data_IF_739618974702
#
_entry.id   IF_739618974702
#
_cell.length_a   1.000
_cell.length_b   1.000
_cell.length_c   1.000
_cell.angle_alpha   90.00
_cell.angle_beta   90.00
_cell.angle_gamma   90.00
#
_symmetry.space_group_name_H-M   'P 1'
#
loop_
_entity.id
_entity.type
_entity.pdbx_description
1 polymer ?
#
# COMPACT_ATOMS: atom_id res chain seq x y z
N UNK A 1 63.22 -3.43 89.74
CA UNK A 1 62.00 -3.84 89.58
C UNK A 1 61.11 -2.48 88.51
N UNK A 2 61.75 -3.29 87.59
CA UNK A 2 61.32 -2.74 86.51
C UNK A 2 59.92 -3.21 85.77
N UNK A 3 58.87 -1.75 85.92
CA UNK A 3 57.24 -1.76 85.29
C UNK A 3 57.57 -1.91 83.90
N UNK A 4 57.14 -3.33 83.15
CA UNK A 4 57.20 -2.94 81.99
C UNK A 4 55.59 -2.32 81.37
N UNK A 5 55.47 -1.71 80.74
CA UNK A 5 54.33 -0.98 79.77
C UNK A 5 54.18 -1.54 78.91
N UNK A 6 53.28 -2.22 78.78
CA UNK A 6 52.90 -2.66 77.36
C UNK A 6 51.79 -1.62 77.10
N UNK A 7 52.30 -1.03 75.79
CA UNK A 7 51.77 -0.26 75.05
C UNK A 7 50.34 -0.76 73.98
N UNK A 8 49.88 -1.51 73.93
CA UNK A 8 48.60 -1.78 72.98
C UNK A 8 48.30 -1.35 72.11
N UNK A 9 48.94 -1.20 70.94
CA UNK A 9 48.57 -0.03 69.57
C UNK A 9 47.74 -1.06 69.05
N UNK A 10 46.07 -0.78 69.23
CA UNK A 10 45.06 -1.29 68.65
C UNK A 10 44.70 -0.50 67.38
N UNK A 11 45.83 -0.78 66.55
CA UNK A 11 45.38 -0.49 64.90
C UNK A 11 43.83 -1.02 64.85
N UNK A 12 43.03 0.06 64.86
CA UNK A 12 41.98 0.48 63.91
C UNK A 12 41.99 0.29 62.76
N UNK A 13 42.24 -1.01 62.18
CA UNK A 13 42.64 -1.19 60.22
C UNK A 13 40.62 -0.47 60.31
N UNK A 14 40.71 0.89 59.87
CA UNK A 14 39.38 1.07 59.05
C UNK A 14 39.59 0.10 57.64
N UNK A 15 38.86 -0.70 58.00
CA UNK A 15 38.61 -1.80 56.64
C UNK A 15 37.26 -0.34 55.96
N UNK A 16 38.50 0.53 55.30
CA UNK A 16 37.19 0.98 54.36
C UNK A 16 36.78 -0.30 52.98
N UNK A 17 35.97 -1.05 53.44
CA UNK A 17 34.85 -1.23 52.60
C UNK A 17 34.42 -0.89 51.13
N UNK A 18 35.71 -0.73 50.51
CA UNK A 18 35.16 -1.10 49.11
C UNK A 18 34.11 -2.20 49.04
N UNK A 19 33.32 -1.07 48.57
CA UNK A 19 32.07 -2.09 47.87
C UNK A 19 32.48 -2.24 46.74
N UNK A 20 33.33 -3.53 46.43
CA UNK A 20 33.77 -4.17 45.49
C UNK A 20 32.50 -4.47 44.66
N UNK A 21 32.05 -3.97 44.00
CA UNK A 21 30.95 -4.03 43.13
C UNK A 21 30.87 -5.54 42.23
N UNK A 22 30.36 -6.67 43.16
CA UNK A 22 30.71 -7.51 42.17
C UNK A 22 30.35 -7.97 40.94
N UNK A 23 31.32 -7.46 40.46
CA UNK A 23 30.86 -7.48 38.46
C UNK A 23 30.91 -8.53 37.91
N UNK A 24 29.90 -8.89 36.87
CA UNK A 24 30.44 -9.97 35.85
C UNK A 24 30.64 -9.34 34.71
N UNK A 25 31.88 -10.06 33.98
CA UNK A 25 32.04 -9.38 32.45
C UNK A 25 30.93 -10.57 31.28
N UNK A 26 30.93 -10.16 30.16
CA UNK A 26 30.59 -10.66 29.21
C UNK A 26 28.53 -10.84 29.33
N UNK A 27 27.63 -11.00 28.22
CA UNK A 27 26.51 -10.99 28.32
C UNK A 27 26.17 -11.65 27.26
N UNK A 28 25.28 -12.88 27.57
CA UNK A 28 25.18 -13.78 26.42
C UNK A 28 23.75 -13.82 25.96
N UNK A 29 22.59 -13.41 24.77
CA UNK A 29 21.80 -13.10 24.70
C UNK A 29 20.90 -14.39 23.91
N UNK A 30 19.88 -15.33 24.27
CA UNK A 30 19.35 -16.30 23.73
C UNK A 30 18.22 -15.66 23.19
N UNK A 31 18.29 -16.06 21.57
CA UNK A 31 17.18 -15.12 20.88
C UNK A 31 16.50 -16.90 19.75
N UNK A 32 15.60 -17.53 20.36
CA UNK A 32 15.05 -18.92 20.08
C UNK A 32 14.37 -18.53 19.08
N UNK A 33 14.12 -19.06 17.99
CA UNK A 33 14.21 -19.59 16.38
C UNK A 33 12.51 -19.63 16.51
N UNK A 34 12.03 -19.74 17.30
CA UNK A 34 10.53 -19.72 16.70
C UNK A 34 9.85 -18.70 16.24
N UNK A 35 10.41 -17.54 15.80
CA UNK A 35 10.12 -16.52 15.74
C UNK A 35 11.07 -15.67 14.72
N UNK A 36 12.20 -15.98 14.51
CA UNK A 36 13.32 -14.91 13.49
C UNK A 36 13.97 -15.46 12.60
N UNK A 37 14.34 -14.82 11.54
CA UNK A 37 14.59 -14.88 10.70
C UNK A 37 15.50 -13.63 10.00
N UNK A 38 17.01 -14.57 9.52
CA UNK A 38 18.32 -14.19 8.44
C UNK A 38 17.67 -14.68 7.02
N UNK A 39 17.36 -16.39 7.35
CA UNK A 39 16.58 -16.80 6.11
C UNK A 39 15.11 -17.23 6.09
N UNK A 40 14.03 -16.78 5.32
CA UNK A 40 12.80 -17.64 5.79
C UNK A 40 12.52 -18.45 4.22
N UNK A 41 12.13 -19.74 4.72
CA UNK A 41 12.24 -20.45 3.58
C UNK A 41 10.24 -20.60 3.55
N UNK A 42 9.06 -19.77 3.88
CA UNK A 42 8.33 -19.58 4.14
C UNK A 42 7.32 -19.78 5.00
N UNK A 43 7.77 -21.08 6.05
CA UNK A 43 7.53 -21.95 7.10
C UNK A 43 8.66 -21.25 8.01
N UNK A 44 9.63 -21.66 8.33
CA UNK A 44 9.95 -21.02 9.14
C UNK A 44 11.63 -19.87 8.80
N UNK A 45 12.09 -19.64 10.20
CA UNK A 45 12.98 -18.39 10.40
C UNK A 45 14.43 -18.93 10.79
N UNK A 46 15.77 -18.66 9.82
CA UNK A 46 17.00 -19.12 10.83
C UNK A 46 17.84 -18.13 10.76
N UNK A 47 18.66 -17.95 11.74
CA UNK A 47 19.84 -17.51 12.15
C UNK A 47 21.03 -17.55 11.70
N UNK A 48 21.86 -16.54 10.91
CA UNK A 48 22.89 -17.01 10.07
C UNK A 48 24.30 -16.77 10.57
N UNK A 49 25.69 -16.88 10.67
CA UNK A 49 26.55 -16.81 11.39
C UNK A 49 26.83 -15.43 11.64
N UNK A 50 26.80 -14.73 10.55
CA UNK A 50 27.08 -13.09 10.38
C UNK A 50 26.40 -12.48 11.16
N UNK A 51 25.02 -12.70 11.47
CA UNK A 51 24.02 -11.76 12.33
C UNK A 51 24.60 -11.26 13.19
N UNK A 52 23.78 -10.50 13.48
CA UNK A 52 24.37 -9.22 14.71
C UNK A 52 22.78 -8.75 15.62
N UNK A 53 22.97 -8.75 16.58
CA UNK A 53 22.22 -8.07 16.96
C UNK A 53 22.12 -6.45 18.12
N UNK A 54 21.62 -5.48 17.85
CA UNK A 54 22.30 -4.10 19.04
C UNK A 54 20.89 -4.30 19.84
N UNK A 55 22.04 -4.14 21.07
CA UNK A 55 21.15 -4.17 22.28
C UNK A 55 21.11 -3.04 23.22
N UNK A 56 20.35 -2.38 23.95
CA UNK A 56 20.13 -1.25 25.21
C UNK A 56 20.04 -2.64 26.17
N UNK A 57 21.13 -2.27 27.37
CA UNK A 57 21.20 -2.66 28.30
C UNK A 57 20.80 -1.81 29.73
N UNK A 58 20.05 -1.58 30.25
CA UNK A 58 19.76 -0.66 31.06
C UNK A 58 19.87 -1.46 32.58
N UNK A 59 21.21 -1.37 33.07
CA UNK A 59 21.15 -1.61 34.55
C UNK A 59 21.27 -0.04 35.08
N UNK A 60 20.33 0.32 36.48
CA UNK A 60 20.17 1.12 37.90
C UNK A 60 19.19 2.30 36.62
N UNK A 61 18.45 2.11 35.44
CA UNK A 61 18.14 3.56 34.73
C UNK A 61 18.64 3.99 33.88
N UNK A 62 20.05 3.70 34.12
CA UNK A 62 20.43 3.99 32.72
C UNK A 62 21.03 2.82 31.78
N UNK A 63 20.67 3.48 30.52
CA UNK A 63 20.88 2.17 29.22
C UNK A 63 21.73 2.36 28.04
N UNK A 64 22.79 1.79 27.85
CA UNK A 64 23.99 1.52 26.69
C UNK A 64 23.65 0.69 26.15
N UNK A 65 23.80 1.26 24.56
CA UNK A 65 23.62 0.45 23.36
C UNK A 65 25.46 -0.45 23.02
N UNK A 66 24.81 -1.82 23.14
CA UNK A 66 25.78 -3.05 22.80
C UNK A 66 25.70 -3.56 21.16
N UNK A 67 26.67 -4.21 20.77
CA UNK A 67 26.75 -4.78 19.50
C UNK A 67 26.82 -6.10 20.24
N UNK A 68 26.13 -7.42 19.66
CA UNK A 68 26.13 -8.51 20.16
C UNK A 68 26.46 -9.51 18.66
N UNK A 69 27.29 -10.18 18.74
CA UNK A 69 27.86 -11.12 17.74
C UNK A 69 27.01 -12.74 17.67
N UNK A 70 27.03 -13.38 16.64
CA UNK A 70 26.59 -14.45 16.79
C UNK A 70 27.74 -15.28 17.17
N UNK A 71 27.52 -16.25 18.40
CA UNK A 71 28.32 -17.01 18.72
C UNK A 71 27.93 -18.41 18.25
N UNK A 72 26.45 -18.82 18.43
CA UNK A 72 26.26 -19.99 18.17
C UNK A 72 24.65 -20.01 17.72
N UNK A 73 24.82 -20.21 16.15
CA UNK A 73 23.58 -20.38 15.49
C UNK A 73 22.89 -21.47 15.76
N UNK A 74 23.08 -22.58 15.58
CA UNK A 74 21.97 -23.85 16.40
C UNK A 74 21.11 -23.35 17.55
N UNK A 75 21.50 -22.75 18.57
CA UNK A 75 21.22 -22.51 20.18
C UNK A 75 20.87 -21.06 20.08
N UNK A 76 21.06 -20.15 18.82
CA UNK A 76 20.45 -18.60 18.62
C UNK A 76 21.23 -17.97 19.51
N UNK A 77 22.42 -18.14 20.15
CA UNK A 77 23.12 -17.55 20.81
C UNK A 77 24.04 -16.10 20.41
N UNK A 78 23.80 -15.32 21.28
CA UNK A 78 24.82 -13.81 20.88
C UNK A 78 25.42 -13.71 22.14
N UNK A 79 26.93 -12.78 21.72
CA UNK A 79 27.91 -12.48 22.94
C UNK A 79 28.27 -11.07 22.60
N UNK A 80 28.45 -10.25 23.60
CA UNK A 80 29.51 -9.43 24.08
C UNK A 80 30.10 -9.51 25.40
N UNK A 81 31.43 -9.85 25.10
CA UNK A 81 32.28 -9.56 25.87
C UNK A 81 33.02 -8.48 26.98
N UNK A 82 32.76 -7.67 25.95
CA UNK A 82 32.69 -6.18 26.84
C UNK A 82 32.20 -5.47 27.59
N UNK A 83 30.47 -6.05 27.57
CA UNK A 83 29.78 -5.92 29.07
C UNK A 83 30.38 -5.96 30.43
N UNK A 84 30.01 -5.16 31.48
CA UNK A 84 30.59 -5.42 32.86
C UNK A 84 29.33 -4.69 33.26
N UNK A 85 28.55 -6.11 33.85
CA UNK A 85 27.15 -5.51 34.76
C UNK A 85 27.67 -5.82 36.11
N UNK A 86 26.76 -5.07 37.00
CA UNK A 86 26.82 -5.51 38.51
C UNK A 86 25.78 -6.81 39.08
N UNK A 87 26.61 -7.63 39.63
CA UNK A 87 25.66 -9.23 39.64
C UNK A 87 24.78 -8.93 40.64
N UNK A 88 24.83 -7.55 41.94
CA UNK A 88 23.89 -7.79 42.28
C UNK A 88 22.64 -7.01 42.24
N UNK A 89 22.75 -6.39 40.78
CA UNK A 89 21.56 -5.56 40.66
C UNK A 89 20.79 -6.42 38.94
N UNK A 90 19.37 -5.86 39.08
CA UNK A 90 18.78 -6.60 37.57
C UNK A 90 18.83 -5.55 36.68
N UNK A 91 18.80 -6.24 35.31
CA UNK A 91 18.96 -5.54 34.11
C UNK A 91 17.61 -5.75 33.11
N UNK A 92 17.04 -5.06 32.19
CA UNK A 92 16.32 -4.62 31.05
C UNK A 92 17.51 -4.66 29.66
N UNK A 93 16.72 -5.28 29.40
CA UNK A 93 17.40 -5.97 27.58
C UNK A 93 16.24 -5.52 26.26
N UNK A 94 16.70 -4.57 25.44
CA UNK A 94 15.58 -4.10 24.23
C UNK A 94 16.76 -4.19 23.04
N UNK A 95 16.57 -5.65 22.72
CA UNK A 95 16.75 -6.17 21.30
C UNK A 95 16.78 -5.67 19.94
N UNK A 96 17.08 -5.49 18.82
CA UNK A 96 17.10 -5.24 17.41
C UNK A 96 17.94 -6.02 16.64
N UNK A 97 17.63 -6.60 15.90
CA UNK A 97 17.95 -7.22 14.88
C UNK A 97 17.30 -5.94 13.44
N UNK A 98 18.59 -5.78 12.47
CA UNK A 98 17.76 -5.34 11.32
C UNK A 98 19.17 -5.44 10.25
N UNK A 99 18.34 -5.36 9.27
CA UNK A 99 19.75 -5.77 7.81
C UNK A 99 20.60 -4.52 7.52
N UNK A 100 19.84 -3.26 7.94
CA UNK A 100 20.43 -1.71 7.80
C UNK A 100 21.30 -1.51 9.66
N UNK A 101 21.62 -2.62 9.93
CA UNK A 101 22.62 -2.59 11.40
C UNK A 101 21.93 -1.18 12.32
N UNK A 102 21.07 -0.95 12.13
CA UNK A 102 20.11 0.03 12.98
C UNK A 102 20.43 0.12 14.27
N UNK A 103 20.87 1.63 14.84
CA UNK A 103 21.66 1.83 16.17
C UNK A 103 20.42 2.19 17.08
N UNK A 104 20.04 1.42 18.01
CA UNK A 104 18.38 1.93 18.91
C UNK A 104 18.90 3.24 19.46
N UNK A 105 18.17 3.65 20.06
CA UNK A 105 18.31 4.87 20.95
C UNK A 105 17.43 4.95 22.46
N UNK A 106 18.68 5.38 23.22
CA UNK A 106 18.31 4.89 24.74
C UNK A 106 17.45 5.78 25.09
N UNK A 107 17.42 6.95 24.97
CA UNK A 107 16.37 8.37 25.05
C UNK A 107 14.95 7.88 24.90
N UNK A 108 15.01 6.82 24.30
CA UNK A 108 13.15 6.39 24.72
C UNK A 108 12.88 4.88 24.02
N UNK A 109 13.87 4.10 24.52
CA UNK A 109 14.22 3.20 24.13
C UNK A 109 13.29 2.48 22.16
N UNK A 110 13.88 3.17 21.90
CA UNK A 110 13.29 3.03 20.07
C UNK A 110 14.43 2.68 19.59
N UNK A 111 14.12 2.43 17.88
CA UNK A 111 14.80 2.65 16.72
C UNK A 111 14.32 3.16 15.45
N UNK A 112 14.76 3.43 14.86
CA UNK A 112 13.97 4.32 13.83
C UNK A 112 14.29 2.67 12.37
N UNK A 113 13.51 1.90 11.97
CA UNK A 113 14.00 1.27 10.99
C UNK A 113 13.03 1.42 9.89
N UNK A 114 13.37 0.56 8.76
CA UNK A 114 12.74 0.37 7.45
C UNK A 114 12.15 -1.10 7.30
N UNK A 115 10.82 -0.69 7.29
CA UNK A 115 9.64 -2.20 7.84
C UNK A 115 8.92 -2.29 5.83
N UNK A 116 9.49 -3.25 4.92
CA UNK A 116 9.63 -3.50 3.72
C UNK A 116 10.18 -2.63 3.11
N UNK A 117 9.78 -2.28 1.44
CA UNK A 117 10.54 -1.54 0.44
C UNK A 117 9.38 -1.37 -0.48
N UNK A 118 9.76 -0.09 -1.15
CA UNK A 118 9.31 0.18 -2.47
C UNK A 118 9.21 -1.29 -3.77
N UNK A 119 10.72 -1.51 -3.61
CA UNK A 119 11.29 -2.50 -4.76
C UNK A 119 11.72 -3.34 -3.87
N UNK A 120 10.98 -4.74 -3.94
CA UNK A 120 11.59 -5.91 -3.05
C UNK A 120 12.34 -6.77 -4.56
N UNK A 121 13.04 -7.82 -4.92
CA UNK A 121 13.79 -8.60 -5.64
C UNK A 121 13.67 -10.06 -4.64
N UNK A 122 12.74 -10.74 -5.77
CA UNK A 122 12.62 -12.42 -5.39
C UNK A 122 13.58 -13.40 -6.65
N UNK A 123 13.75 -14.20 -6.43
CA UNK A 123 14.55 -15.40 -6.80
C UNK A 123 13.56 -16.56 -6.87
N UNK A 124 12.92 -16.70 -8.46
CA UNK A 124 11.90 -17.72 -8.40
C UNK A 124 10.41 -17.34 -7.68
N UNK A 125 10.20 -19.12 -6.60
CA UNK A 125 9.41 -18.66 -5.81
C UNK A 125 9.66 -18.52 -3.79
N UNK A 126 11.24 -18.36 -3.91
CA UNK A 126 11.83 -17.88 -2.63
C UNK A 126 11.43 -16.53 -2.24
N UNK A 127 10.90 -16.99 -0.38
CA UNK A 127 10.53 -15.83 0.22
C UNK A 127 12.04 -15.17 0.70
N UNK A 128 13.13 -15.91 0.48
CA UNK A 128 14.35 -15.37 1.34
C UNK A 128 14.73 -13.96 1.57
N UNK A 129 13.95 -12.75 0.92
CA UNK A 129 14.42 -11.25 0.61
C UNK A 129 13.68 -10.81 1.51
N UNK A 130 12.68 -11.46 2.01
CA UNK A 130 11.48 -11.17 3.48
C UNK A 130 12.39 -10.61 4.29
N UNK A 131 13.65 -11.82 4.85
CA UNK A 131 13.86 -11.02 5.61
C UNK A 131 15.24 -9.94 6.30
N UNK A 132 15.63 -9.57 4.90
CA UNK A 132 16.41 -8.14 4.73
C UNK A 132 15.61 -7.14 5.05
N UNK A 133 14.05 -7.49 4.80
CA UNK A 133 13.09 -6.30 4.79
C UNK A 133 12.10 -6.24 6.36
N UNK A 134 12.43 -6.99 6.90
CA UNK A 134 11.58 -7.05 8.18
C UNK A 134 12.39 -7.36 9.86
N UNK A 135 12.41 -5.85 9.72
CA UNK A 135 12.83 -6.09 11.37
C UNK A 135 13.07 -6.73 12.43
N UNK A 136 13.55 -7.15 13.55
CA UNK A 136 13.39 -7.94 14.58
C UNK A 136 13.32 -7.30 16.03
N UNK A 137 12.69 -7.39 16.85
CA UNK A 137 13.09 -6.49 17.90
C UNK A 137 12.44 -7.46 19.38
N UNK A 138 12.74 -7.31 20.39
CA UNK A 138 12.45 -8.40 21.65
C UNK A 138 12.97 -7.34 22.70
N UNK A 139 12.22 -7.95 23.95
CA UNK A 139 12.94 -7.47 25.10
C UNK A 139 12.91 -8.89 26.15
N UNK A 140 13.81 -8.86 27.36
CA UNK A 140 14.10 -9.44 28.11
C UNK A 140 14.27 -8.65 29.64
N UNK A 141 13.01 -8.53 30.68
CA UNK A 141 13.26 -7.31 31.55
C UNK A 141 13.25 -8.34 33.37
N UNK A 142 13.82 -7.98 33.85
CA UNK A 142 14.31 -7.98 35.45
C UNK A 142 15.60 -8.90 35.18
N UNK A 143 16.36 -8.86 34.07
CA UNK A 143 17.06 -10.05 34.06
C UNK A 143 18.18 -10.11 35.40
N UNK A 144 19.08 -11.10 35.71
CA UNK A 144 20.41 -11.59 36.45
C UNK A 144 20.84 -12.17 36.02
N UNK A 145 22.06 -12.42 36.33
CA UNK A 145 23.35 -12.82 35.84
C UNK A 145 23.56 -12.77 34.39
N UNK A 146 24.68 -13.53 33.62
CA UNK A 146 25.17 -13.15 32.57
C UNK A 146 24.46 -14.24 31.10
N UNK A 147 23.77 -14.49 31.62
CA UNK A 147 22.65 -14.79 30.09
C UNK A 147 21.05 -14.38 29.99
N UNK A 148 20.69 -14.16 29.40
CA UNK A 148 19.32 -13.32 29.25
C UNK A 148 18.50 -14.37 27.94
N UNK A 149 17.02 -14.66 28.29
CA UNK A 149 16.52 -14.97 26.89
C UNK A 149 15.77 -14.22 26.50
N UNK A 150 15.96 -13.44 25.14
CA UNK A 150 15.24 -12.35 24.08
C UNK A 150 14.10 -13.22 23.21
N UNK A 151 12.84 -12.96 23.59
CA UNK A 151 11.69 -12.96 22.75
C UNK A 151 11.40 -12.01 21.93
N UNK A 152 12.60 -12.80 20.02
CA UNK A 152 12.45 -11.78 19.09
C UNK A 152 11.34 -11.93 18.45
N UNK A 153 10.32 -10.94 17.89
CA UNK A 153 9.13 -10.60 16.89
C UNK A 153 9.23 -10.16 15.91
N UNK A 154 8.72 -10.29 14.96
CA UNK A 154 8.74 -9.64 13.75
C UNK A 154 7.78 -8.28 13.48
N UNK A 155 8.79 -7.36 13.20
CA UNK A 155 7.92 -5.73 12.70
C UNK A 155 6.86 -5.68 11.24
N UNK A 156 7.99 -6.75 10.24
CA UNK A 156 7.13 -6.65 9.36
C UNK A 156 5.80 -7.75 9.17
N UNK A 157 4.50 -7.43 8.15
CA UNK A 157 3.98 -8.77 7.54
C UNK A 157 4.38 -9.10 6.36
N UNK A 158 4.16 -10.28 5.75
CA UNK A 158 4.92 -11.52 5.16
C UNK A 158 3.39 -11.11 4.21
N UNK A 159 3.00 -10.84 2.68
CA UNK A 159 2.45 -11.03 1.82
C UNK A 159 2.67 -12.10 1.33
N UNK A 160 2.13 -13.36 1.13
CA UNK A 160 2.25 -15.01 0.28
C UNK A 160 0.76 -14.49 -1.00
N UNK A 161 1.25 -14.21 -1.68
CA UNK A 161 0.34 -14.31 -2.95
C UNK A 161 0.57 -14.97 -4.07
N UNK A 162 -0.55 -15.99 -4.50
CA UNK A 162 -0.50 -17.07 -4.90
C UNK A 162 -1.34 -16.53 -6.75
N UNK A 163 -0.52 -16.32 -7.67
CA UNK A 163 -0.84 -16.23 -8.58
C UNK A 163 -1.08 -16.89 -9.97
N UNK A 164 -2.58 -17.28 -9.68
CA UNK A 164 -3.52 -18.81 -10.58
C UNK A 164 -2.98 -18.04 -11.81
N UNK A 165 -3.32 -19.35 -13.17
CA UNK A 165 -3.54 -19.20 -14.14
C UNK A 165 -5.04 -19.75 -14.40
N UNK A 166 -6.06 -19.09 -14.59
CA UNK A 166 -7.12 -19.64 -14.75
C UNK A 166 -7.60 -19.00 -16.44
N UNK A 167 -6.57 -18.62 -17.44
CA UNK A 167 -6.73 -18.46 -18.70
C UNK A 167 -7.05 -19.27 -19.29
N UNK A 168 -7.08 -19.99 -20.71
CA UNK A 168 -7.24 -21.07 -21.99
C UNK A 168 -5.66 -21.42 -22.01
N UNK A 169 -4.47 -20.08 -21.86
CA UNK A 169 -3.29 -20.43 -22.53
C UNK A 169 -2.62 -20.70 -21.46
N UNK A 170 -1.00 -20.59 -21.62
CA UNK A 170 -0.06 -20.58 -20.42
C UNK A 170 0.12 -19.26 -20.01
N UNK A 171 0.86 -18.38 -18.93
CA UNK A 171 0.92 -17.17 -18.98
C UNK A 171 2.38 -17.78 -19.02
N UNK A 172 2.95 -16.73 -19.95
CA UNK A 172 4.27 -16.06 -19.66
C UNK A 172 5.02 -15.87 -18.37
N UNK A 173 6.56 -15.89 -18.44
CA UNK A 173 6.96 -15.85 -16.96
C UNK A 173 7.02 -14.27 -15.91
N UNK A 174 6.52 -14.73 -15.30
CA UNK A 174 6.25 -13.32 -14.15
C UNK A 174 7.60 -12.23 -14.37
N UNK A 175 7.34 -11.37 -14.68
CA UNK A 175 8.73 -10.61 -14.59
C UNK A 175 8.51 -9.18 -13.22
N UNK A 176 7.72 -9.17 -13.07
CA UNK A 176 7.32 -8.44 -11.55
C UNK A 176 5.72 -8.19 -11.30
N UNK A 177 5.25 -8.22 -10.15
CA UNK A 177 4.24 -7.74 -9.60
C UNK A 177 4.14 -6.89 -8.74
N UNK A 178 3.18 -5.70 -9.07
CA UNK A 178 3.36 -4.31 -7.96
C UNK A 178 1.92 -4.64 -7.47
N UNK A 179 1.79 -4.69 -6.05
CA UNK A 179 0.97 -4.27 -4.78
C UNK A 179 0.45 -2.97 -4.46
N UNK A 180 -0.44 -2.65 -5.18
CA UNK A 180 -0.90 -1.14 -4.56
C UNK A 180 -2.56 -0.93 -4.10
N UNK A 181 -1.72 -0.18 -2.08
CA UNK A 181 -3.05 -0.08 -1.35
C UNK A 181 -3.74 1.23 -1.77
N UNK A 182 -4.98 1.54 -1.39
CA UNK A 182 -5.31 2.34 -1.32
C UNK A 182 -4.48 4.15 -0.94
N UNK A 183 -4.41 5.24 -1.37
CA UNK A 183 -3.59 6.28 -1.43
C UNK A 183 -3.48 6.69 0.43
N UNK A 184 -4.09 6.53 1.09
CA UNK A 184 -4.26 6.74 2.70
C UNK A 184 -3.03 5.77 3.09
N UNK A 185 -3.16 4.65 2.68
CA UNK A 185 -3.03 3.41 3.31
C UNK A 185 -1.13 2.92 2.89
N UNK A 186 -0.57 3.40 4.23
CA UNK A 186 1.28 3.16 4.00
C UNK A 186 1.19 1.56 3.70
N UNK A 187 1.98 0.98 3.08
CA UNK A 187 2.63 -0.22 3.35
C UNK A 187 3.85 -0.52 3.27
N UNK A 188 4.54 0.63 3.22
CA UNK A 188 6.25 0.40 3.11
C UNK A 188 6.79 1.59 3.81
N UNK A 189 8.23 1.85 4.47
CA UNK A 189 8.63 3.50 4.34
C UNK A 189 9.56 3.08 6.06
N UNK A 190 10.04 4.38 6.67
CA UNK A 190 10.84 4.56 8.18
C UNK A 190 9.45 4.72 8.91
N UNK A 191 9.62 3.98 10.01
CA UNK A 191 8.65 3.84 11.33
C UNK A 191 10.13 4.16 12.63
N UNK A 192 9.44 4.83 13.44
CA UNK A 192 9.90 4.86 14.68
C UNK A 192 9.10 3.34 15.68
N UNK A 193 10.14 2.06 15.75
CA UNK A 193 9.71 1.01 16.49
C UNK A 193 9.93 1.49 17.87
N UNK A 194 8.84 0.98 18.98
CA UNK A 194 9.35 1.07 19.90
C UNK A 194 9.58 -0.20 20.53
N UNK A 195 11.17 -0.86 21.56
CA UNK A 195 11.55 -1.95 21.58
C UNK A 195 11.40 -2.41 22.74
N UNK A 196 10.33 -2.03 23.39
CA UNK A 196 9.78 -2.42 25.10
C UNK A 196 8.03 -2.89 24.35
N UNK A 197 7.58 -2.30 23.50
CA UNK A 197 5.64 -2.46 22.93
C UNK A 197 5.84 -2.94 21.78
N UNK A 198 6.89 -3.03 21.01
CA UNK A 198 6.58 -2.86 19.66
C UNK A 198 5.67 -2.51 18.61
N UNK A 199 5.05 -1.10 18.95
CA UNK A 199 4.40 -0.38 18.59
C UNK A 199 5.19 0.72 17.90
N UNK A 200 4.55 0.74 16.56
CA UNK A 200 5.77 1.52 15.15
C UNK A 200 4.71 2.92 14.68
N UNK A 201 5.49 3.62 14.34
CA UNK A 201 4.78 5.36 14.47
C UNK A 201 6.25 5.82 12.98
N UNK A 202 4.93 5.94 11.94
CA UNK A 202 5.76 6.35 10.63
C UNK A 202 6.27 8.00 11.09
N UNK A 203 7.61 7.91 10.53
CA UNK A 203 8.96 8.83 9.97
C UNK A 203 8.87 9.54 9.00
N UNK A 204 9.24 8.74 7.99
CA UNK A 204 8.96 9.36 6.61
C UNK A 204 8.95 7.98 5.58
N UNK A 205 9.22 8.64 4.36
CA UNK A 205 9.26 7.59 3.30
C UNK A 205 8.14 6.69 3.37
N UNK A 206 7.52 6.62 3.17
CA UNK A 206 5.98 6.01 3.54
C UNK A 206 5.54 6.03 1.74
N UNK A 207 4.83 5.00 1.31
CA UNK A 207 4.19 4.59 0.35
C UNK A 207 3.41 3.27 0.30
N UNK A 208 2.10 3.69 -0.60
CA UNK A 208 1.61 2.56 -0.85
C UNK A 208 1.25 1.93 -2.04
N UNK A 209 2.55 1.68 -2.44
CA UNK A 209 2.85 0.94 -3.68
C UNK A 209 3.84 0.12 -3.84
N UNK A 210 3.93 -1.35 -3.73
CA UNK A 210 5.48 -2.03 -4.03
C UNK A 210 5.44 -2.87 -4.90
N UNK A 211 6.63 -2.83 -5.36
CA UNK A 211 7.14 -3.24 -6.40
C UNK A 211 7.49 -5.06 -6.18
N UNK A 212 7.44 -5.95 -6.76
CA UNK A 212 8.28 -6.88 -6.55
C UNK A 212 8.56 -7.59 -7.95
N UNK A 213 10.06 -7.22 -7.91
CA UNK A 213 10.67 -7.45 -9.20
C UNK A 213 11.03 -9.18 -9.01
N UNK A 214 10.87 -10.27 -9.96
CA UNK A 214 11.14 -11.81 -10.00
C UNK A 214 12.16 -12.09 -10.76
N UNK A 215 13.53 -12.59 -10.63
CA UNK A 215 14.16 -13.50 -11.29
C UNK A 215 13.72 -14.67 -11.59
N UNK A 216 14.42 -15.74 -12.92
CA UNK A 216 14.22 -16.97 -12.93
C UNK A 216 12.65 -17.55 -12.78
N UNK A 217 11.30 -16.62 -13.10
CA UNK A 217 9.88 -17.51 -13.13
C UNK A 217 10.20 -17.88 -14.30
N UNK A 218 9.53 -19.30 -14.90
CA UNK A 218 9.00 -20.14 -15.65
C UNK A 218 7.71 -19.39 -16.26
N UNK A 219 7.67 -20.11 -17.17
CA UNK A 219 6.11 -20.06 -17.47
C UNK A 219 4.84 -20.53 -16.75
N UNK A 220 3.78 -20.09 -16.54
CA UNK A 220 2.69 -20.57 -15.55
C UNK A 220 1.56 -21.14 -16.71
N UNK A 221 1.55 -22.89 -16.69
CA UNK A 221 0.91 -23.25 -17.17
C UNK A 221 -0.58 -22.78 -17.02
N UNK A 222 -2.01 -23.84 -17.63
CA UNK A 222 -3.31 -23.13 -17.18
C UNK A 222 -3.57 -24.19 -16.41
N UNK A 223 -3.91 -23.17 -14.81
CA UNK A 223 -3.95 -23.83 -14.06
C UNK A 223 -3.57 -23.99 -12.65
N UNK A 224 -1.84 -23.52 -12.89
CA UNK A 224 -1.15 -24.15 -12.31
C UNK A 224 -0.71 -22.49 -11.48
N UNK A 225 -0.12 -22.69 -10.37
CA UNK A 225 0.12 -21.20 -9.92
C UNK A 225 1.51 -20.88 -9.55
N UNK A 226 1.77 -19.51 -9.92
CA UNK A 226 2.75 -19.05 -9.25
C UNK A 226 3.14 -17.91 -7.85
N UNK A 227 3.97 -18.36 -6.83
CA UNK A 227 3.78 -17.98 -5.80
C UNK A 227 4.84 -16.91 -5.83
N UNK A 228 4.28 -15.73 -5.20
CA UNK A 228 5.06 -13.98 -5.34
C UNK A 228 4.93 -14.28 -3.15
N UNK A 229 6.05 -13.31 -3.02
CA UNK A 229 6.10 -13.72 -1.47
C UNK A 229 6.14 -11.50 -1.75
N UNK A 230 5.87 -10.74 -0.92
CA UNK A 230 6.47 -9.43 -0.37
C UNK A 230 6.29 -9.17 1.49
N UNK A 231 7.25 -8.57 1.80
CA UNK A 231 7.38 -7.62 2.90
C UNK A 231 6.46 -6.34 3.34
N UNK A 232 5.73 -6.17 3.94
CA UNK A 232 4.85 -4.79 3.79
C UNK A 232 5.27 -4.08 5.63
N UNK A 233 4.85 -3.15 5.57
CA UNK A 233 4.86 -2.94 6.97
C UNK A 233 3.46 -3.10 7.69
N UNK A 234 2.92 -3.51 8.93
CA UNK A 234 1.86 -3.49 9.34
C UNK A 234 0.98 -2.11 8.75
N UNK A 235 -0.39 -2.52 8.28
CA UNK A 235 -1.37 -1.52 7.80
C UNK A 235 -2.78 -2.01 8.29
N UNK A 236 -4.39 -1.25 8.23
CA UNK A 236 -5.19 -1.55 8.10
C UNK A 236 -5.96 -1.20 7.06
N UNK A 237 -6.57 -2.13 6.15
CA UNK A 237 -7.33 -2.18 4.92
C UNK A 237 -8.94 -1.68 5.30
N UNK A 238 -8.97 -0.81 5.18
CA UNK A 238 -10.56 -0.34 5.69
C UNK A 238 -11.98 -1.05 4.77
N UNK A 239 -12.87 -1.15 5.29
CA UNK A 239 -14.40 -1.52 4.57
C UNK A 239 -13.97 -0.83 3.66
N UNK A 240 -14.57 -1.47 2.05
CA UNK A 240 -14.89 -1.15 0.88
C UNK A 240 -13.23 -0.72 -0.01
N UNK A 241 -11.97 -0.94 1.19
CA UNK A 241 -10.68 -0.87 0.91
C UNK A 241 -10.76 -1.79 -0.26
N UNK A 242 -9.62 -1.59 -1.46
CA UNK A 242 -9.26 -2.62 -2.45
C UNK A 242 -7.45 -2.56 -2.54
N UNK A 243 -7.25 -3.66 -2.43
CA UNK A 243 -5.63 -4.13 -3.04
C UNK A 243 -5.62 -4.23 -4.18
N UNK A 244 -4.66 -3.29 -5.20
CA UNK A 244 -5.06 -3.52 -6.71
C UNK A 244 -3.19 -4.46 -6.92
N UNK A 245 -3.77 -5.39 -7.93
CA UNK A 245 -2.08 -6.22 -8.14
C UNK A 245 -2.29 -5.95 -9.48
N UNK A 246 -0.93 -5.62 -9.93
CA UNK A 246 -0.19 -5.75 -11.35
C UNK A 246 0.96 -6.85 -12.22
N UNK A 247 0.70 -7.93 -12.80
CA UNK A 247 1.52 -8.94 -13.19
C UNK A 247 2.05 -8.01 -14.34
N UNK A 248 3.04 -8.05 -14.36
CA UNK A 248 3.98 -8.04 -15.57
C UNK A 248 4.86 -9.23 -16.01
N UNK A 249 4.27 -9.85 -16.72
CA UNK A 249 4.96 -10.95 -17.60
C UNK A 249 6.67 -10.67 -18.39
N UNK A 250 7.04 -11.94 -18.58
CA UNK A 250 8.41 -11.69 -19.80
C UNK A 250 7.92 -11.60 -21.30
N UNK A 251 6.56 -11.37 -21.58
CA UNK A 251 6.27 -11.05 -22.80
C UNK A 251 5.35 -9.76 -22.70
N UNK A 252 5.99 -8.65 -21.92
CA UNK A 252 5.55 -7.76 -21.71
C UNK A 252 3.86 -7.10 -21.22
N UNK A 253 3.18 -8.24 -20.84
CA UNK A 253 1.52 -7.89 -21.02
C UNK A 253 1.12 -7.33 -19.52
N UNK A 254 0.26 -7.28 -19.37
CA UNK A 254 0.33 -6.73 -18.04
C UNK A 254 -1.32 -7.66 -17.51
N UNK A 255 -0.97 -8.16 -17.11
CA UNK A 255 -2.60 -8.67 -15.94
C UNK A 255 -3.10 -8.02 -14.73
N UNK A 256 -4.29 -7.94 -14.60
CA UNK A 256 -4.40 -7.39 -13.34
C UNK A 256 -5.54 -8.17 -12.64
N UNK A 257 -5.63 -7.58 -11.20
CA UNK A 257 -6.32 -8.34 -10.39
C UNK A 257 -6.71 -6.72 -9.43
N UNK A 258 -7.98 -7.30 -8.72
CA UNK A 258 -8.42 -6.43 -7.79
C UNK A 258 -9.51 -7.11 -6.69
N UNK A 259 -8.65 -6.69 -5.24
CA UNK A 259 -9.27 -7.73 -3.72
C UNK A 259 -9.70 -6.90 -3.38
N UNK A 260 -11.27 -6.47 -2.95
CA UNK A 260 -11.84 -5.61 -2.56
C UNK A 260 -12.31 -6.58 -1.16
N UNK A 261 -12.36 -5.47 0.09
CA UNK A 261 -12.21 -5.78 1.14
C UNK A 261 -13.56 -6.02 2.09
N UNK A 262 -14.57 -6.13 2.07
CA UNK A 262 -16.27 -6.37 2.49
C UNK A 262 -16.32 -5.99 4.16
N UNK A 263 -15.15 -5.68 4.95
CA UNK A 263 -15.01 -5.51 6.34
C UNK A 263 -12.96 -5.02 6.78
N UNK A 264 -13.24 -4.24 7.37
CA UNK A 264 -11.88 -3.48 7.60
C UNK A 264 -11.14 -4.85 8.07
N UNK A 265 -9.62 -5.10 7.33
CA UNK A 265 -9.03 -6.21 8.12
C UNK A 265 -7.90 -5.85 8.41
N UNK A 266 -7.13 -6.26 9.93
CA UNK A 266 -5.86 -5.42 10.35
C UNK A 266 -4.89 -6.87 9.67
N UNK A 267 -3.45 -5.76 8.99
CA UNK A 267 -2.40 -6.66 8.75
C UNK A 267 -1.56 -6.48 9.39
N UNK A 268 -1.18 -7.50 10.65
CA UNK A 268 -0.54 -7.27 11.68
C UNK A 268 0.91 -7.74 11.88
N UNK A 269 1.50 -7.10 12.34
CA UNK A 269 3.22 -7.69 12.36
C UNK A 269 3.35 -9.07 13.06
N UNK A 270 4.21 -9.70 12.22
CA UNK A 270 4.47 -11.06 12.89
C UNK A 270 3.46 -11.93 11.49
N UNK A 271 2.37 -11.34 11.22
CA UNK A 271 1.49 -12.66 10.43
C UNK A 271 2.15 -12.66 8.91
N UNK A 272 1.60 -14.03 8.64
CA UNK A 272 1.54 -14.69 6.90
C UNK A 272 0.04 -13.83 6.39
N UNK A 273 0.06 -13.04 5.60
CA UNK A 273 -1.49 -12.77 5.25
C UNK A 273 -1.16 -13.72 3.31
N UNK A 274 -2.17 -14.74 3.33
CA UNK A 274 -1.99 -15.43 2.66
C UNK A 274 -3.40 -15.51 1.42
N UNK A 275 -2.86 -14.70 -0.19
CA UNK A 275 -4.37 -14.50 -1.44
C UNK A 275 -4.00 -15.44 -2.37
N UNK A 276 -5.15 -15.79 -3.04
CA UNK A 276 -5.20 -16.32 -4.38
C UNK A 276 -5.19 -15.11 -5.24
N UNK A 277 -4.71 -14.67 -6.09
CA UNK A 277 -5.01 -13.80 -7.47
C UNK A 277 -5.13 -14.40 -8.44
N UNK A 278 -6.18 -14.22 -9.66
CA UNK A 278 -6.18 -14.54 -10.84
C UNK A 278 -6.52 -13.57 -11.94
N UNK A 279 -5.43 -13.24 -11.98
CA UNK A 279 -5.17 -11.74 -13.61
C UNK A 279 -5.52 -11.77 -14.34
N UNK A 280 -6.09 -11.39 -15.06
CA UNK A 280 -6.65 -11.04 -16.72
C UNK A 280 -6.03 -9.72 -16.93
N UNK A 281 -6.14 -10.33 -18.55
CA UNK A 281 -5.66 -9.04 -19.32
C UNK A 281 -6.97 -7.93 -19.62
N UNK A 282 -6.82 -6.65 -19.17
CA UNK A 282 -7.89 -5.77 -19.22
C UNK A 282 -8.12 -5.37 -20.40
N UNK A 283 -9.14 -5.58 -20.44
CA UNK A 283 -10.03 -5.12 -22.32
C UNK A 283 -9.63 -4.49 -23.21
N UNK A 284 -8.89 -4.79 -24.14
CA UNK A 284 -8.19 -3.39 -25.23
C UNK A 284 -9.15 -2.39 -25.32
N UNK A 285 -10.54 -2.87 -24.88
CA UNK A 285 -11.36 -1.42 -25.51
C UNK A 285 -12.67 -1.67 -24.42
N UNK A 286 -12.74 -0.70 -24.16
CA UNK A 286 -14.40 -0.51 -23.21
C UNK A 286 -15.29 0.33 -23.57
N UNK A 287 -16.69 0.02 -23.96
CA UNK A 287 -17.49 0.25 -24.46
C UNK A 287 -18.78 0.94 -23.32
N UNK A 288 -18.95 2.40 -22.70
CA UNK A 288 -19.77 2.46 -21.88
C UNK A 288 -21.15 2.89 -22.45
N UNK A 289 -21.96 2.37 -22.36
CA UNK A 289 -23.75 2.93 -23.19
C UNK A 289 -24.26 3.50 -22.07
N UNK A 290 -24.52 4.27 -21.81
CA UNK A 290 -25.31 5.45 -20.73
C UNK A 290 -27.03 6.29 -21.31
N UNK A 291 -28.21 6.23 -20.65
CA UNK A 291 -28.83 6.80 -20.97
C UNK A 291 -30.23 5.58 -21.31
N UNK A 292 -31.23 6.21 -22.44
CA UNK A 292 -32.59 5.74 -21.89
C UNK A 292 -33.09 4.53 -23.34
N UNK A 293 -31.48 4.56 -23.71
CA UNK A 293 -31.88 3.64 -25.51
C UNK A 293 -31.65 1.83 -24.70
N UNK A 294 -32.39 1.25 -25.30
CA UNK A 294 -32.17 -0.12 -24.92
C UNK A 294 -30.67 -0.92 -25.24
N UNK A 295 -30.21 -1.56 -23.94
CA UNK A 295 -29.01 -1.84 -24.06
C UNK A 295 -27.83 -0.85 -22.94
N UNK A 296 -28.52 0.27 -22.76
CA UNK A 296 -28.19 1.29 -22.55
C UNK A 296 -28.41 1.08 -20.45
N UNK A 297 -26.86 1.40 -20.03
CA UNK A 297 -27.12 1.95 -18.63
C UNK A 297 -28.03 3.28 -18.02
N UNK A 298 -29.45 2.46 -17.63
CA UNK A 298 -29.82 3.87 -17.11
C UNK A 298 -29.38 4.59 -16.66
N UNK A 299 -29.76 6.03 -16.47
CA UNK A 299 -29.23 6.65 -15.49
C UNK A 299 -30.57 6.94 -14.35
N UNK A 300 -29.24 6.37 -13.02
CA UNK A 300 -30.19 6.64 -11.77
C UNK A 300 -28.67 7.93 -10.86
N UNK A 301 -29.95 8.36 -10.55
CA UNK A 301 -29.57 9.57 -9.21
C UNK A 301 -28.90 9.10 -8.14
N UNK A 302 -27.97 9.31 -8.33
CA UNK A 302 -26.59 9.00 -7.27
C UNK A 302 -27.59 9.95 -5.58
N UNK A 303 -27.33 8.62 -4.56
CA UNK A 303 -27.61 9.25 -3.00
C UNK A 303 -26.98 10.71 -3.01
N UNK A 304 -28.23 11.27 -2.57
CA UNK A 304 -27.61 12.63 -1.91
C UNK A 304 -27.78 13.96 -3.21
N UNK A 305 -27.91 13.51 -4.46
CA UNK A 305 -28.49 14.60 -5.47
C UNK A 305 -29.76 15.23 -5.17
N UNK A 306 -30.00 16.69 -4.94
CA UNK A 306 -31.22 17.18 -5.27
C UNK A 306 -31.77 16.87 -6.48
N UNK A 307 -33.27 16.52 -6.24
CA UNK A 307 -34.45 16.00 -8.04
C UNK A 307 -34.22 17.39 -8.13
N UNK A 308 -34.03 18.47 -8.18
CA UNK A 308 -34.28 19.68 -9.32
C UNK A 308 -33.07 20.70 -9.42
N UNK A 309 -32.97 20.94 -10.74
CA UNK A 309 -32.02 22.05 -11.27
C UNK A 309 -30.89 21.21 -11.04
N UNK A 310 -29.42 22.02 -11.79
CA UNK A 310 -27.86 21.03 -11.81
C UNK A 310 -27.14 21.77 -10.48
N UNK A 311 -26.18 21.02 -10.16
CA UNK A 311 -25.56 20.16 -10.59
C UNK A 311 -26.19 18.61 -10.34
N UNK A 312 -26.56 17.63 -11.19
CA UNK A 312 -26.60 16.54 -11.04
C UNK A 312 -25.13 15.48 -11.19
N UNK A 313 -25.49 14.19 -10.50
CA UNK A 313 -24.65 12.79 -10.50
C UNK A 313 -25.41 12.13 -10.21
N UNK A 314 -25.29 10.90 -11.79
CA UNK A 314 -25.23 9.91 -11.96
C UNK A 314 -24.63 8.39 -11.85
N UNK A 315 -25.47 7.55 -11.79
CA UNK A 315 -24.52 6.61 -11.91
C UNK A 315 -24.56 5.65 -13.46
N UNK A 316 -22.92 4.87 -13.85
CA UNK A 316 -22.70 4.31 -15.11
C UNK A 316 -22.19 2.76 -14.94
N UNK A 317 -22.62 2.29 -14.59
CA UNK A 317 -22.16 0.95 -13.81
C UNK A 317 -21.44 1.58 -13.22
N UNK A 318 -20.45 0.59 -12.86
CA UNK A 318 -19.15 1.06 -11.47
C UNK A 318 -18.56 2.99 -11.98
N UNK A 319 -18.76 3.48 -12.48
CA UNK A 319 -18.35 4.90 -12.67
C UNK A 319 -19.98 5.89 -12.65
N UNK A 320 -19.47 7.25 -12.43
CA UNK A 320 -20.33 8.29 -12.45
C UNK A 320 -19.93 9.37 -13.34
N UNK A 321 -21.24 9.70 -14.07
CA UNK A 321 -21.52 10.94 -14.67
C UNK A 321 -21.91 12.20 -13.86
N UNK A 322 -21.79 12.83 -14.23
CA UNK A 322 -21.76 14.69 -13.47
C UNK A 322 -22.13 15.39 -14.48
N UNK A 323 -23.18 16.08 -14.33
CA UNK A 323 -23.75 17.29 -14.90
C UNK A 323 -23.91 18.23 -14.58
N UNK A 324 -23.50 19.72 -14.78
CA UNK A 324 -23.03 20.95 -14.38
C UNK A 324 -23.63 22.01 -15.18
N UNK A 325 -23.86 22.83 -14.89
CA UNK A 325 -23.93 24.36 -16.18
C UNK A 325 -25.56 25.06 -16.01
N UNK A 326 -25.77 25.59 -16.78
CA UNK A 326 -27.29 27.02 -16.74
C UNK A 326 -27.76 26.72 -17.43
N UNK A 327 -29.01 25.54 -17.10
CA UNK A 327 -30.11 25.14 -17.76
C UNK A 327 -31.35 24.91 -17.17
N UNK A 328 -32.43 24.84 -17.38
CA UNK A 328 -33.46 24.07 -17.00
C UNK A 328 -33.14 22.19 -17.07
N UNK A 329 -33.41 21.74 -16.28
CA UNK A 329 -33.34 20.41 -16.59
C UNK A 329 -34.47 19.28 -16.17
N UNK A 330 -34.42 18.32 -16.83
CA UNK A 330 -35.87 17.17 -16.48
C UNK A 330 -35.77 16.08 -16.85
N UNK A 331 -35.82 14.83 -16.79
CA UNK A 331 -36.29 13.37 -16.81
C UNK A 331 -36.99 12.84 -17.83
N UNK A 332 -37.72 12.84 -18.57
CA UNK A 332 -38.91 13.51 -19.69
C UNK A 332 -39.39 11.53 -19.64
N UNK A 333 -40.48 10.57 -19.08
CA UNK A 333 -41.08 9.63 -18.80
C UNK A 333 -40.18 8.29 -19.17
N UNK A 334 -39.02 8.96 -18.66
CA UNK A 334 -37.99 7.96 -18.83
C UNK A 334 -37.57 7.47 -19.76
N UNK A 335 -37.50 8.73 -21.04
CA UNK A 335 -36.90 8.05 -22.28
C UNK A 335 -35.79 9.29 -22.47
N UNK A 336 -35.34 10.36 -21.99
CA UNK A 336 -34.42 11.07 -22.53
C UNK A 336 -34.52 12.41 -21.13
N UNK A 337 -33.18 12.36 -21.33
CA UNK A 337 -33.45 13.98 -20.35
C UNK A 337 -33.26 15.13 -21.10
N UNK A 338 -33.93 16.35 -20.55
CA UNK A 338 -34.23 17.77 -21.63
C UNK A 338 -33.39 18.65 -20.60
N UNK A 339 -32.32 19.43 -21.67
CA UNK A 339 -31.68 20.64 -20.87
C UNK A 339 -32.80 21.83 -22.05
N UNK A 340 -33.59 22.45 -21.37
CA UNK A 340 -34.20 23.96 -21.76
C UNK A 340 -33.49 24.87 -20.94
N UNK A 341 -32.98 26.02 -22.21
CA UNK A 341 -33.50 27.32 -21.64
C UNK A 341 -31.17 27.52 -21.72
N UNK A 342 -30.64 26.65 -22.70
CA UNK A 342 -29.38 26.42 -22.34
C UNK A 342 -28.52 28.09 -22.50
N UNK A 343 -28.25 28.80 -22.37
CA UNK A 343 -27.83 29.94 -22.10
C UNK A 343 -26.62 30.05 -23.48
N UNK A 344 -26.60 31.63 -23.87
CA UNK A 344 -26.03 31.60 -25.04
C UNK A 344 -24.26 32.07 -24.73
N UNK A 345 -24.22 32.43 -23.27
CA UNK A 345 -22.82 32.95 -23.16
C UNK A 345 -22.15 32.48 -22.64
N UNK A 346 -21.11 31.02 -23.27
CA UNK A 346 -20.12 30.34 -22.70
C UNK A 346 -20.33 29.73 -21.24
N UNK A 347 -21.56 29.65 -21.00
CA UNK A 347 -21.83 29.06 -20.04
C UNK A 347 -22.67 27.97 -20.15
N UNK A 348 -22.49 26.60 -20.77
CA UNK A 348 -23.49 25.91 -21.59
C UNK A 348 -24.16 24.86 -20.31
N UNK A 349 -24.07 23.53 -21.23
CA UNK A 349 -24.06 22.31 -19.89
C UNK A 349 -22.98 21.28 -20.18
N UNK A 350 -21.85 21.15 -18.72
CA UNK A 350 -21.37 20.08 -18.84
C UNK A 350 -21.45 18.71 -18.96
N UNK A 351 -21.36 17.88 -19.31
CA UNK A 351 -21.57 16.31 -18.99
C UNK A 351 -20.23 16.13 -18.84
N UNK A 352 -20.06 15.59 -17.76
CA UNK A 352 -18.56 15.06 -17.10
C UNK A 352 -18.41 13.69 -17.25
N UNK A 353 -17.86 12.98 -18.47
CA UNK A 353 -17.54 11.79 -18.58
C UNK A 353 -16.37 11.01 -17.74
N UNK A 354 -16.87 9.65 -17.06
CA UNK A 354 -16.00 9.20 -16.38
C UNK A 354 -14.33 8.92 -16.93
N UNK A 355 -13.93 9.26 -15.86
CA UNK A 355 -11.99 8.58 -16.16
C UNK A 355 -12.15 7.38 -15.42
N UNK A 356 -11.45 6.32 -16.63
CA UNK A 356 -11.03 4.93 -16.39
C UNK A 356 -9.38 4.82 -16.16
N UNK A 357 -9.10 4.67 -14.86
CA UNK A 357 -7.54 4.20 -15.07
C UNK A 357 -6.93 3.24 -15.83
N UNK A 358 -5.92 4.01 -16.53
CA UNK A 358 -5.32 2.86 -17.61
C UNK A 358 -6.23 3.02 -19.12
N UNK A 359 -7.04 3.76 -19.21
CA UNK A 359 -7.87 3.80 -20.50
C UNK A 359 -7.99 5.15 -20.92
N UNK A 360 -7.59 5.55 -22.23
CA UNK A 360 -7.69 6.91 -22.91
C UNK A 360 -9.54 7.16 -23.24
N UNK A 361 -10.24 8.11 -23.18
CA UNK A 361 -11.30 8.28 -23.87
C UNK A 361 -11.39 8.54 -25.86
N UNK A 362 -11.45 7.48 -26.60
CA UNK A 362 -10.91 7.54 -28.17
C UNK A 362 -12.57 8.04 -28.80
N UNK A 363 -13.34 7.85 -28.33
CA UNK A 363 -14.39 8.37 -29.27
C UNK A 363 -15.55 8.12 -28.32
N UNK A 364 -16.87 9.13 -28.60
CA UNK A 364 -18.11 9.57 -28.39
C UNK A 364 -18.99 9.75 -29.03
N UNK A 365 -20.36 8.75 -28.65
CA UNK A 365 -21.50 9.34 -29.48
C UNK A 365 -22.32 9.58 -28.87
N UNK A 366 -23.44 10.73 -29.08
CA UNK A 366 -24.24 11.35 -28.43
C UNK A 366 -25.70 11.17 -29.50
N UNK A 367 -26.48 10.28 -28.81
CA UNK A 367 -28.21 9.84 -29.63
C UNK A 367 -29.27 10.88 -28.73
N UNK A 368 -29.81 11.36 -29.98
CA UNK A 368 -30.60 12.58 -29.34
C UNK A 368 -32.22 12.57 -29.94
N UNK A 369 -33.15 12.91 -29.61
CA UNK A 369 -34.65 12.65 -29.98
C UNK A 369 -34.37 13.12 -31.60
N UNK A 370 -35.72 12.34 -32.45
CA UNK A 370 -36.19 13.24 -33.75
C UNK A 370 -36.14 14.73 -33.14
N UNK A 371 -36.82 15.17 -32.51
CA UNK A 371 -37.61 16.70 -32.12
C UNK A 371 -35.80 17.37 -32.18
N UNK A 372 -34.84 17.31 -31.80
CA UNK A 372 -33.75 17.53 -31.73
C UNK A 372 -32.95 17.89 -33.10
N UNK A 373 -33.25 16.75 -34.05
CA UNK A 373 -32.53 16.49 -35.20
C UNK A 373 -33.05 18.27 -36.05
N UNK A 374 -31.95 18.45 -36.95
CA UNK A 374 -31.95 19.98 -37.62
C UNK A 374 -32.00 20.80 -37.24
N UNK A 375 -32.03 20.99 -35.96
CA UNK A 375 -31.92 22.20 -35.33
C UNK A 375 -30.85 23.47 -35.65
N UNK A 376 -30.83 24.35 -35.54
CA UNK A 376 -29.39 25.11 -36.19
C UNK A 376 -29.16 26.00 -34.41
N UNK A 377 -27.91 26.07 -34.34
CA UNK A 377 -27.92 26.96 -32.97
C UNK A 377 -27.64 25.89 -32.19
N UNK A 378 -27.67 24.98 -32.15
CA UNK A 378 -27.50 23.95 -31.06
C UNK A 378 -25.82 23.50 -31.48
N UNK A 379 -24.59 24.16 -30.74
CA UNK A 379 -23.53 22.99 -30.39
C UNK A 379 -22.82 22.16 -29.73
N UNK A 380 -22.51 21.08 -30.06
CA UNK A 380 -22.10 20.15 -28.82
C UNK A 380 -20.65 19.66 -29.22
N UNK A 381 -19.72 20.12 -28.35
CA UNK A 381 -18.40 19.83 -28.54
C UNK A 381 -17.77 18.32 -27.24
N UNK A 382 -16.61 17.81 -27.58
CA UNK A 382 -15.95 17.23 -26.30
C UNK A 382 -14.85 18.17 -25.97
N UNK A 383 -14.84 18.29 -24.87
CA UNK A 383 -13.21 18.94 -23.86
C UNK A 383 -12.94 18.58 -23.25
N UNK A 384 -11.69 19.15 -22.67
CA UNK A 384 -11.42 18.81 -21.56
C UNK A 384 -11.27 19.83 -20.19
N UNK A 385 -11.89 19.55 -19.36
CA UNK A 385 -11.90 20.49 -18.06
C UNK A 385 -13.26 21.69 -18.37
N UNK A 386 -12.94 22.68 -18.25
CA UNK A 386 -13.63 23.44 -18.62
C UNK A 386 -13.76 24.52 -20.04
N UNK A 387 -12.48 23.93 -21.12
CA UNK A 387 -12.16 24.37 -21.68
C UNK A 387 -12.78 23.63 -23.11
N UNK A 388 -14.25 24.21 -23.80
CA UNK A 388 -14.89 23.90 -25.33
C UNK A 388 -14.12 24.10 -26.33
N UNK A 389 -12.91 24.10 -26.16
CA UNK A 389 -12.01 24.23 -27.75
C UNK A 389 -11.93 23.35 -28.48
N UNK A 390 -11.89 21.94 -28.23
CA UNK A 390 -11.64 20.74 -29.10
C UNK A 390 -12.45 20.58 -29.66
N UNK A 391 -12.67 21.20 -30.60
CA UNK A 391 -14.05 20.28 -31.59
C UNK A 391 -15.44 20.21 -31.49
N UNK A 392 -16.55 21.42 -32.25
CA UNK A 392 -17.43 21.38 -32.36
C UNK A 392 -17.38 20.85 -33.43
N UNK A 393 -19.20 19.58 -33.27
CA UNK A 393 -19.84 19.46 -34.23
C UNK A 393 -21.14 20.01 -34.27
N UNK A 394 -21.78 20.16 -35.15
CA UNK A 394 -23.38 20.70 -35.64
C UNK A 394 -23.79 19.36 -35.25
N UNK A 395 -25.00 19.62 -34.65
CA UNK A 395 -26.28 18.53 -34.27
C UNK A 395 -26.74 17.82 -35.62
N UNK A 396 -26.62 18.17 -37.15
CA UNK A 396 -26.99 17.53 -38.15
C UNK A 396 -26.51 15.95 -38.14
N UNK A 397 -25.94 15.42 -37.66
CA UNK A 397 -25.00 14.23 -37.32
C UNK A 397 -25.24 13.38 -35.94
N UNK A 398 -25.93 13.25 -35.98
CA UNK A 398 -27.19 12.34 -34.66
C UNK A 398 -26.07 11.03 -35.27
N UNK A 399 -25.99 9.77 -33.84
CA UNK A 399 -25.43 8.83 -34.10
C UNK A 399 -23.95 8.75 -34.68
N UNK A 400 -23.19 9.75 -35.11
CA UNK A 400 -22.04 10.01 -35.35
C UNK A 400 -21.15 9.96 -34.55
N UNK A 401 -19.97 9.20 -34.63
CA UNK A 401 -18.21 9.35 -33.26
C UNK A 401 -18.23 10.44 -33.78
N UNK A 402 -18.08 10.98 -32.85
CA UNK A 402 -16.74 12.02 -32.42
C UNK A 402 -15.53 11.36 -31.85
N UNK A 403 -14.23 11.59 -32.46
CA UNK A 403 -13.36 11.10 -32.77
C UNK A 403 -11.94 11.88 -31.80
N UNK A 404 -11.45 11.30 -30.16
CA UNK A 404 -11.07 12.69 -29.82
C UNK A 404 -9.49 11.94 -30.46
N UNK A 405 -8.43 13.83 -30.40
CA UNK A 405 -7.78 13.68 -31.08
C UNK A 405 -6.55 13.67 -29.83
N UNK A 406 -5.16 12.68 -29.96
CA UNK A 406 -4.35 12.76 -28.79
C UNK A 406 -5.18 12.53 -27.71
N UNK A 407 -5.88 11.23 -27.26
CA UNK A 407 -6.38 11.25 -25.84
C UNK A 407 -5.39 10.61 -24.77
N UNK A 408 -5.62 11.03 -23.64
CA UNK A 408 -4.78 10.61 -22.47
C UNK A 408 -5.79 10.15 -21.55
N UNK A 409 -4.97 9.06 -20.66
CA UNK A 409 -5.94 8.56 -19.46
C UNK A 409 -5.92 9.23 -18.18
N UNK A 410 -5.53 10.16 -18.44
CA UNK A 410 -5.18 11.39 -17.02
C UNK A 410 -6.23 12.51 -17.15
N UNK A 411 -7.07 12.74 -18.10
CA UNK A 411 -7.51 14.20 -18.66
C UNK A 411 -9.15 13.70 -18.26
N UNK A 412 -9.34 14.42 -17.69
CA UNK A 412 -11.01 14.60 -17.59
C UNK A 412 -11.84 15.00 -18.66
N UNK A 413 -12.38 14.23 -19.65
CA UNK A 413 -13.61 14.76 -20.44
C UNK A 413 -14.82 14.83 -20.48
N UNK A 414 -15.20 16.03 -20.94
CA UNK A 414 -16.68 16.68 -20.93
C UNK A 414 -17.15 16.85 -22.23
N UNK A 415 -18.88 16.35 -22.36
CA UNK A 415 -19.41 16.78 -23.65
C UNK A 415 -20.00 18.00 -23.22
N UNK A 416 -20.02 19.49 -24.08
CA UNK A 416 -19.80 20.82 -23.41
C UNK A 416 -21.59 20.81 -24.76
N UNK A 417 -22.63 21.85 -24.06
CA UNK A 417 -23.49 21.59 -25.25
C UNK A 417 -23.77 23.35 -24.88
N UNK A 418 -23.77 23.83 -26.19
CA UNK A 418 -24.07 25.51 -26.18
C UNK A 418 -25.35 25.85 -26.77
N UNK A 419 -26.12 27.11 -27.00
CA UNK A 419 -26.78 27.51 -27.77
C UNK A 419 -27.08 28.76 -28.03
N UNK A 420 -27.09 29.16 -29.52
CA UNK A 420 -27.45 30.23 -30.05
C UNK A 420 -28.59 30.98 -29.86
N UNK A 421 -29.65 30.46 -29.47
CA UNK A 421 -30.84 30.93 -29.00
C UNK A 421 -31.78 29.48 -27.89
N UNK A 422 -32.52 30.30 -27.17
CA UNK A 422 -33.49 29.35 -26.36
C UNK A 422 -34.08 27.77 -26.89
N UNK A 423 -33.03 27.07 -27.35
CA UNK A 423 -33.18 26.18 -27.49
C UNK A 423 -32.87 24.58 -26.97
N UNK A 424 -33.87 23.93 -27.35
CA UNK A 424 -33.96 22.22 -26.19
C UNK A 424 -32.94 21.02 -26.65
N UNK A 425 -32.27 20.67 -25.94
CA UNK A 425 -31.29 19.18 -26.25
C UNK A 425 -31.88 18.37 -25.38
N UNK A 426 -32.63 17.30 -26.40
CA UNK A 426 -32.57 16.29 -26.01
C UNK A 426 -32.11 14.73 -25.95
N UNK A 427 -31.15 14.78 -25.07
CA UNK A 427 -30.37 13.50 -24.83
C UNK A 427 -30.90 12.16 -24.43
N UNK A 428 -30.96 11.15 -25.44
CA UNK A 428 -31.44 9.63 -25.60
C UNK A 428 -30.34 9.02 -24.65
N UNK A 429 -28.88 9.36 -25.02
CA UNK A 429 -27.45 8.25 -24.52
C UNK A 429 -26.35 8.91 -25.09
N UNK A 430 -25.92 8.08 -24.58
CA UNK A 430 -24.08 8.50 -24.54
C UNK A 430 -23.55 7.27 -24.97
N UNK A 431 -22.42 6.95 -25.91
CA UNK A 431 -21.86 6.08 -25.83
C UNK A 431 -20.30 6.61 -25.58
N UNK A 432 -19.64 5.80 -25.21
CA UNK A 432 -18.29 6.20 -24.81
C UNK A 432 -17.22 5.11 -24.85
N UNK A 433 -16.27 5.12 -26.24
CA UNK A 433 -15.39 3.92 -26.14
C UNK A 433 -13.74 4.22 -25.60
N UNK A 434 -13.74 3.72 -24.76
CA UNK A 434 -12.10 3.66 -24.13
C UNK A 434 -11.22 2.70 -24.27
N UNK A 435 -10.07 3.53 -25.05
CA UNK A 435 -8.99 2.11 -25.31
C UNK A 435 -7.79 1.83 -24.41
N UNK A 436 -7.75 0.87 -24.27
CA UNK A 436 -6.39 0.51 -23.12
C UNK A 436 -5.45 1.68 -23.59
N UNK A 437 -4.62 2.21 -22.34
CA UNK A 437 -3.33 3.09 -23.14
C UNK A 437 -2.00 2.52 -23.32
N UNK A 438 -1.30 2.49 -23.80
CA UNK A 438 -0.13 1.37 -24.06
C UNK A 438 0.94 2.38 -23.33
#
# INVERSE_FOLDING_TARGET
MIRVIILICTLLVAACSKNDIDTQQGLTLQAPTNSTRTSFDGTHSYWSSSDKLQAIVSQGGTGTVYEFSMLDASNSSFVNHDITLNRNEIYNIYALHSAANTIPKTSGVYADVAIGAAVQQQVGSSANHIAALDPLYGKAEDVSGNTAQVNMQHSAVALRINIKNTTTEAIAGIESLQIIAPNDVKIYGWYRLDLATGESEVVNGTGNRITVNISSSGSIAVSESFVVWAATAPFIMPEDGALQFKVTTTDDKVLSYEKIFTEQVAFEAGSIMQTTIEPILPPEEIVLKWGYLDEYITPVLASGSESSGLPKKFSCGDYFINIDGVCDFSIVNNEYMRFDNINQDDKGVYIHLPQIANYKLTQVITHITEYCKGRQGLKVGVGIGSNSNRGYYTLNKQDTPFNITNPTSSEQYNIHITATSDNKYDLTGITMVYKLEE
#
